data_IF_053493222036
#
_entry.id   IF_053493222036
#
_cell.length_a   1.000
_cell.length_b   1.000
_cell.length_c   1.000
_cell.angle_alpha   90.00
_cell.angle_beta   90.00
_cell.angle_gamma   90.00
#
_symmetry.space_group_name_H-M   'P 1'
#
loop_
_entity.id
_entity.type
_entity.pdbx_description
1 polymer ?
#
# COMPACT_ATOMS: atom_id res chain seq x y z
N UNK A 1 -26.40 -69.09 21.00
CA UNK A 1 -25.70 -69.20 20.22
C UNK A 1 -25.12 -68.11 20.31
N UNK A 2 -23.73 -68.03 20.00
CA UNK A 2 -22.58 -66.97 20.20
C UNK A 2 -22.78 -66.01 18.73
N UNK A 3 -21.81 -64.28 19.67
CA UNK A 3 -21.38 -64.01 18.40
C UNK A 3 -20.63 -63.08 19.52
N UNK A 4 -18.89 -63.80 18.83
CA UNK A 4 -17.84 -62.92 19.29
C UNK A 4 -17.40 -62.14 18.37
N UNK A 5 -16.99 -60.80 18.81
CA UNK A 5 -16.82 -60.02 17.87
C UNK A 5 -15.29 -59.35 18.00
N UNK A 6 -14.78 -60.33 17.15
CA UNK A 6 -13.36 -60.10 16.87
C UNK A 6 -12.82 -59.22 15.60
N UNK A 7 -12.81 -58.09 15.70
CA UNK A 7 -12.40 -57.16 14.63
C UNK A 7 -12.24 -55.98 15.09
N UNK A 8 -11.00 -55.59 15.19
CA UNK A 8 -10.08 -54.24 15.62
C UNK A 8 -8.80 -53.78 15.67
N UNK A 9 -8.01 -55.20 15.98
CA UNK A 9 -7.07 -55.13 16.54
C UNK A 9 -5.73 -55.04 15.20
N UNK A 10 -5.92 -55.64 14.05
CA UNK A 10 -5.66 -55.90 13.10
C UNK A 10 -5.21 -54.48 12.26
N UNK A 11 -6.58 -54.09 11.68
CA UNK A 11 -6.78 -52.86 11.35
C UNK A 11 -6.18 -51.80 11.20
N UNK A 12 -5.86 -51.51 13.17
CA UNK A 12 -5.63 -50.35 13.52
C UNK A 12 -4.13 -50.42 13.63
N UNK A 13 -3.25 -51.32 13.74
CA UNK A 13 -1.76 -51.78 13.89
C UNK A 13 -1.29 -51.53 12.03
N UNK A 14 -2.14 -51.78 11.29
CA UNK A 14 -2.05 -51.69 9.68
C UNK A 14 -1.79 -50.18 9.08
N UNK A 15 -3.06 -49.14 9.80
CA UNK A 15 -2.88 -48.10 9.68
C UNK A 15 -1.83 -47.24 10.79
N UNK A 16 -1.39 -47.35 11.25
CA UNK A 16 -0.02 -47.00 12.49
C UNK A 16 1.27 -47.36 11.19
N UNK A 17 1.32 -48.57 10.96
CA UNK A 17 2.80 -49.16 10.04
C UNK A 17 2.64 -47.97 8.50
N UNK A 18 1.35 -48.01 7.83
CA UNK A 18 1.07 -47.03 6.91
C UNK A 18 1.47 -45.29 6.81
N UNK A 19 0.47 -44.92 8.12
CA UNK A 19 1.68 -43.67 8.60
C UNK A 19 2.83 -43.43 8.89
N UNK A 20 3.09 -44.58 9.38
CA UNK A 20 5.01 -44.31 9.48
C UNK A 20 5.56 -44.41 8.37
N UNK A 21 5.34 -45.13 7.19
CA UNK A 21 5.99 -45.38 6.33
C UNK A 21 6.14 -44.12 5.01
N UNK A 22 4.91 -43.33 5.25
CA UNK A 22 4.72 -41.92 4.63
C UNK A 22 5.45 -40.95 5.75
N UNK A 23 5.46 -40.81 6.94
CA UNK A 23 6.37 -39.92 6.74
C UNK A 23 8.29 -40.23 7.00
N UNK A 24 8.36 -41.43 6.43
CA UNK A 24 9.41 -41.68 6.27
C UNK A 24 10.09 -41.60 4.82
N UNK A 25 9.18 -41.71 4.33
CA UNK A 25 9.19 -41.34 2.92
C UNK A 25 8.96 -39.56 2.60
N UNK A 26 8.55 -38.82 3.29
CA UNK A 26 8.24 -37.42 3.49
C UNK A 26 9.67 -36.90 3.89
N UNK A 27 10.14 -37.55 4.91
CA UNK A 27 11.74 -37.20 5.80
C UNK A 27 12.69 -37.85 4.66
N UNK A 28 13.07 -38.80 3.50
CA UNK A 28 13.56 -39.29 3.02
C UNK A 28 13.82 -38.48 1.71
N UNK A 29 12.49 -38.19 1.36
CA UNK A 29 12.54 -36.82 0.09
C UNK A 29 12.64 -35.19 0.25
N UNK A 30 12.74 -35.04 1.82
CA UNK A 30 13.20 -33.58 2.15
C UNK A 30 14.45 -33.37 1.33
N UNK A 31 15.45 -32.17 0.43
CA UNK A 31 16.77 -32.35 0.42
C UNK A 31 17.26 -32.19 1.43
N UNK A 32 18.46 -32.80 1.70
CA UNK A 32 19.46 -32.06 2.47
C UNK A 32 20.07 -30.87 1.77
N UNK A 33 19.96 -30.09 3.26
CA UNK A 33 20.25 -28.49 2.88
C UNK A 33 21.71 -27.91 2.22
N UNK A 34 22.55 -28.93 1.80
CA UNK A 34 23.31 -28.76 0.89
C UNK A 34 23.22 -28.40 -1.02
N UNK A 35 21.77 -28.82 -0.77
CA UNK A 35 21.64 -28.75 -2.35
C UNK A 35 21.21 -27.77 -2.88
N UNK A 36 20.35 -26.86 -1.97
CA UNK A 36 19.97 -25.39 -2.03
C UNK A 36 21.49 -24.24 -2.29
N UNK A 37 22.48 -24.47 -3.01
CA UNK A 37 23.29 -23.64 -3.21
C UNK A 37 22.93 -22.71 -4.10
N UNK A 38 22.23 -21.63 -4.11
CA UNK A 38 21.94 -20.49 -4.83
C UNK A 38 22.72 -19.89 -4.92
N UNK A 39 23.99 -19.38 -6.00
CA UNK A 39 24.94 -18.84 -6.53
C UNK A 39 24.68 -17.83 -6.46
N UNK A 40 24.39 -16.62 -5.36
CA UNK A 40 24.43 -15.13 -6.34
C UNK A 40 25.39 -14.73 -6.63
N UNK A 41 24.97 -14.23 -8.11
CA UNK A 41 26.19 -13.67 -8.40
C UNK A 41 26.50 -12.02 -7.96
N UNK A 42 27.44 -12.44 -7.41
CA UNK A 42 28.06 -10.60 -6.91
C UNK A 42 28.52 -9.83 -8.08
N UNK A 43 28.15 -8.76 -8.43
CA UNK A 43 28.87 -8.13 -8.91
C UNK A 43 30.40 -7.52 -8.88
N UNK A 44 30.93 -7.69 -9.43
CA UNK A 44 32.29 -7.36 -8.62
C UNK A 44 32.64 -5.84 -7.87
N UNK A 45 33.31 -5.59 -7.19
CA UNK A 45 33.34 -4.42 -6.28
C UNK A 45 33.72 -3.36 -6.92
N UNK A 46 32.77 -2.80 -7.80
CA UNK A 46 33.22 -0.70 -8.01
C UNK A 46 34.14 -0.37 -7.04
N UNK A 47 34.94 0.60 -7.41
CA UNK A 47 36.11 1.27 -6.66
C UNK A 47 35.12 2.56 -6.42
N UNK A 48 34.36 3.06 -6.80
CA UNK A 48 33.67 4.13 -6.01
C UNK A 48 33.25 3.87 -4.98
N UNK A 49 33.28 4.79 -3.77
CA UNK A 49 32.45 4.50 -2.18
C UNK A 49 30.93 4.59 -2.71
N UNK A 50 30.56 3.10 -2.19
CA UNK A 50 28.70 3.31 -2.41
C UNK A 50 28.20 4.71 -1.93
N UNK A 51 27.38 5.34 -2.63
CA UNK A 51 26.61 6.47 -2.77
C UNK A 51 25.58 6.13 -1.94
N UNK A 52 25.02 7.06 -0.63
CA UNK A 52 24.04 7.01 0.63
C UNK A 52 23.23 6.50 -0.14
N UNK A 53 22.04 5.80 0.23
CA UNK A 53 20.56 5.63 -0.66
C UNK A 53 19.87 6.04 -0.11
N UNK A 54 20.28 7.44 0.45
CA UNK A 54 19.60 8.54 0.74
C UNK A 54 19.61 9.73 0.20
N UNK A 55 20.60 9.73 -0.73
CA UNK A 55 20.80 10.97 -1.47
C UNK A 55 20.41 10.59 -3.19
N UNK A 56 20.33 12.06 -3.66
CA UNK A 56 19.57 11.71 -5.07
C UNK A 56 20.87 11.10 -5.85
N UNK A 57 20.68 10.68 -6.50
CA UNK A 57 21.54 9.87 -8.04
C UNK A 57 21.78 11.17 -8.59
N UNK A 58 23.13 10.93 -8.96
CA UNK A 58 23.74 12.12 -10.25
C UNK A 58 22.36 12.06 -11.61
N UNK A 59 21.85 12.82 -11.66
CA UNK A 59 21.32 13.40 -12.99
C UNK A 59 21.65 12.68 -14.00
N UNK A 60 22.61 12.09 -14.63
CA UNK A 60 22.72 11.44 -15.53
C UNK A 60 22.47 9.88 -15.39
N UNK A 61 22.43 9.35 -14.04
CA UNK A 61 22.38 8.26 -13.55
C UNK A 61 20.69 8.30 -13.85
N UNK A 62 19.95 9.56 -12.62
CA UNK A 62 18.80 9.34 -12.31
C UNK A 62 18.12 9.69 -13.93
N UNK A 63 18.38 10.11 -15.31
CA UNK A 63 17.76 9.54 -16.08
C UNK A 63 17.56 8.37 -16.64
N UNK A 64 18.86 7.77 -16.68
CA UNK A 64 18.67 6.59 -17.23
C UNK A 64 17.76 5.85 -16.02
N UNK A 65 18.07 5.69 -14.91
CA UNK A 65 17.25 4.82 -13.91
C UNK A 65 15.91 5.16 -14.15
N UNK A 66 15.18 6.54 -14.14
CA UNK A 66 13.68 6.97 -14.36
C UNK A 66 13.30 6.46 -15.72
N UNK A 67 13.94 6.38 -16.89
CA UNK A 67 13.67 5.84 -17.93
C UNK A 67 13.45 4.49 -18.18
N UNK A 68 13.92 3.97 -17.44
CA UNK A 68 13.60 2.49 -17.36
C UNK A 68 12.10 2.19 -17.31
N UNK A 69 11.58 3.34 -15.94
CA UNK A 69 10.05 3.07 -15.22
C UNK A 69 9.10 4.11 -16.06
N UNK A 70 9.73 4.83 -17.44
CA UNK A 70 9.44 5.67 -18.10
C UNK A 70 8.78 7.51 -17.65
N UNK A 71 9.50 7.32 -16.61
CA UNK A 71 9.45 8.47 -15.79
C UNK A 71 10.88 9.34 -15.53
N UNK A 72 10.32 10.53 -15.46
CA UNK A 72 11.46 11.63 -15.79
C UNK A 72 12.30 11.90 -14.58
N UNK A 73 13.24 12.10 -14.15
CA UNK A 73 14.13 12.62 -12.68
C UNK A 73 12.80 13.65 -12.36
N UNK A 74 13.63 13.56 -10.73
CA UNK A 74 12.41 14.20 -9.97
C UNK A 74 13.61 15.93 -10.06
N UNK A 75 12.50 16.49 -10.13
CA UNK A 75 13.01 18.11 -11.00
C UNK A 75 13.62 18.73 -9.82
N UNK A 76 13.41 18.86 -8.71
CA UNK A 76 13.99 19.77 -7.89
C UNK A 76 15.11 19.28 -7.14
N UNK A 77 16.21 19.27 -7.58
CA UNK A 77 17.47 18.35 -7.05
C UNK A 77 18.48 19.37 -6.21
N UNK A 78 18.15 20.35 -6.29
CA UNK A 78 19.32 21.24 -5.04
C UNK A 78 19.33 21.10 -4.17
N UNK A 79 18.47 19.91 -3.40
CA UNK A 79 18.56 19.99 -1.96
C UNK A 79 18.35 18.27 -1.84
N UNK A 80 17.53 17.99 -0.52
CA UNK A 80 17.33 16.47 -0.30
C UNK A 80 16.14 16.32 -0.75
N UNK A 81 15.69 15.21 -1.29
CA UNK A 81 13.84 14.62 -1.43
C UNK A 81 13.45 13.70 -0.03
N UNK A 82 13.45 13.79 1.39
CA UNK A 82 12.95 13.13 2.24
C UNK A 82 12.13 11.96 1.82
N UNK A 83 12.30 10.85 2.46
CA UNK A 83 10.61 9.78 2.65
C UNK A 83 10.62 9.75 4.16
N UNK A 84 9.47 10.44 4.23
CA UNK A 84 8.61 9.82 5.48
C UNK A 84 7.71 8.37 5.32
N UNK A 85 7.93 7.67 6.15
CA UNK A 85 6.83 6.27 6.53
C UNK A 85 5.84 6.04 7.46
N UNK A 86 4.94 6.12 6.76
CA UNK A 86 3.79 6.53 8.10
C UNK A 86 3.37 5.03 8.48
N UNK A 87 3.58 5.09 9.20
CA UNK A 87 3.01 3.29 9.48
C UNK A 87 1.86 3.84 11.22
N UNK A 88 0.65 2.58 10.95
CA UNK A 88 -0.23 2.60 12.33
C UNK A 88 -0.48 1.18 12.85
N UNK A 89 0.25 1.08 14.26
CA UNK A 89 0.79 0.14 14.98
C UNK A 89 -0.21 -0.58 15.27
N UNK A 90 -0.63 -1.58 15.71
CA UNK A 90 -1.36 -2.42 17.18
C UNK A 90 -0.39 -3.32 17.71
N UNK A 91 -0.27 -4.34 17.74
CA UNK A 91 0.58 -5.44 18.41
C UNK A 91 2.08 -6.37 17.50
N UNK A 92 2.26 -5.55 16.53
CA UNK A 92 2.55 -6.10 15.86
C UNK A 92 4.42 -5.80 15.27
N UNK A 93 5.10 -5.52 16.83
CA UNK A 93 6.09 -5.40 16.60
C UNK A 93 7.40 -6.13 16.03
N UNK A 94 7.26 -6.91 15.78
CA UNK A 94 7.90 -7.77 14.79
C UNK A 94 8.10 -7.71 13.75
N UNK A 95 6.84 -7.04 13.38
CA UNK A 95 6.80 -6.44 11.79
C UNK A 95 7.08 -5.34 11.39
N UNK A 96 6.88 -4.60 12.75
CA UNK A 96 7.83 -2.99 12.65
C UNK A 96 9.53 -3.14 12.36
N UNK A 97 9.92 -4.08 13.29
CA UNK A 97 10.82 -3.82 13.45
C UNK A 97 11.99 -4.77 12.11
N UNK A 98 11.41 -5.36 11.68
CA UNK A 98 11.22 -6.05 10.24
C UNK A 98 11.70 -5.34 9.32
N UNK A 99 10.50 -4.18 9.12
CA UNK A 99 10.52 -3.08 8.46
C UNK A 99 11.32 -2.29 8.48
N UNK A 100 11.59 -1.89 9.88
CA UNK A 100 13.01 -0.63 9.71
C UNK A 100 13.98 -0.88 9.84
N UNK A 101 14.30 -2.82 9.89
CA UNK A 101 15.22 -2.86 9.44
C UNK A 101 15.79 -3.29 7.70
N UNK A 102 14.80 -3.43 7.29
CA UNK A 102 14.89 -3.56 6.13
C UNK A 102 14.82 -2.58 4.68
N UNK A 103 14.01 -1.19 5.42
CA UNK A 103 13.91 0.16 4.77
C UNK A 103 14.78 0.99 5.50
N UNK A 104 15.17 1.04 6.73
CA UNK A 104 15.72 2.25 7.31
C UNK A 104 17.10 2.85 6.60
N UNK A 105 17.61 2.04 5.60
CA UNK A 105 18.87 2.73 4.93
C UNK A 105 18.20 3.58 3.80
N UNK A 106 17.38 3.91 3.48
CA UNK A 106 16.54 4.08 2.59
C UNK A 106 15.34 5.38 2.54
N UNK A 107 14.84 5.26 3.79
CA UNK A 107 14.27 6.40 4.55
C UNK A 107 14.66 7.42 5.39
N UNK A 108 14.04 8.27 5.91
CA UNK A 108 14.20 9.37 6.13
C UNK A 108 14.08 8.99 7.76
N UNK A 109 13.01 9.23 7.81
CA UNK A 109 11.86 9.29 8.91
C UNK A 109 11.16 8.06 9.04
N UNK A 110 10.50 7.70 10.11
CA UNK A 110 9.71 6.56 10.57
C UNK A 110 8.50 7.06 11.11
N UNK A 111 7.00 7.64 11.09
CA UNK A 111 6.16 8.19 11.75
C UNK A 111 5.39 6.86 12.23
N UNK A 112 5.37 6.59 13.21
CA UNK A 112 4.95 5.71 14.14
C UNK A 112 3.28 5.95 14.54
N UNK A 113 2.59 5.43 14.60
CA UNK A 113 1.69 5.78 15.22
C UNK A 113 0.69 4.68 16.15
N UNK A 114 0.60 5.13 17.37
CA UNK A 114 -0.18 4.17 18.43
C UNK A 114 -0.93 5.05 18.77
N UNK A 115 -1.86 4.17 19.49
CA UNK A 115 -3.17 4.67 20.31
C UNK A 115 -3.29 3.64 21.51
N UNK A 116 -3.34 4.36 22.77
CA UNK A 116 -3.91 3.10 23.84
C UNK A 116 -5.24 2.82 23.77
N UNK A 117 -6.06 2.82 22.45
CA UNK A 117 -7.39 2.20 22.28
C UNK A 117 -7.29 1.78 20.60
N UNK A 118 -8.13 0.68 20.44
CA UNK A 118 -8.49 -0.28 19.31
C UNK A 118 -9.33 0.80 18.70
N UNK A 119 -9.78 0.56 17.51
CA UNK A 119 -10.84 1.12 16.09
C UNK A 119 -11.91 0.43 16.76
N UNK A 120 -12.09 -0.70 17.75
CA UNK A 120 -13.40 -0.95 18.29
C UNK A 120 -13.37 -0.48 19.49
N UNK A 121 -13.03 0.56 20.22
CA UNK A 121 -12.70 1.56 21.64
C UNK A 121 -12.42 0.35 22.49
N UNK A 122 -11.68 -0.98 22.96
CA UNK A 122 -11.00 -1.29 23.61
C UNK A 122 -9.88 -0.78 23.57
N UNK A 123 -9.51 -0.52 24.96
CA UNK A 123 -8.32 -0.33 25.98
C UNK A 123 -7.15 -1.48 25.40
N UNK A 124 -5.81 -1.06 24.77
CA UNK A 124 -4.60 -1.59 24.55
C UNK A 124 -3.23 -0.99 25.40
N UNK A 125 -2.44 -1.36 25.61
CA UNK A 125 -1.31 -0.89 25.91
C UNK A 125 -0.49 -0.43 24.62
N UNK A 126 0.34 0.61 25.27
CA UNK A 126 1.65 1.03 24.35
C UNK A 126 2.20 0.61 23.75
N UNK A 127 2.34 -0.83 23.22
CA UNK A 127 2.69 -1.53 23.09
C UNK A 127 4.37 -1.11 22.72
N UNK A 128 4.34 0.18 21.59
CA UNK A 128 5.96 0.63 20.68
C UNK A 128 6.88 0.83 22.29
N UNK A 129 5.68 2.15 22.54
CA UNK A 129 6.33 2.83 23.59
C UNK A 129 6.63 2.34 25.00
N UNK A 130 6.07 0.79 25.01
CA UNK A 130 6.84 -0.30 26.26
C UNK A 130 7.90 -0.65 26.05
N UNK A 131 8.17 -0.71 24.62
CA UNK A 131 9.20 -1.71 24.59
C UNK A 131 10.22 -0.98 23.19
N UNK A 132 10.16 0.35 24.00
CA UNK A 132 11.34 1.40 23.05
C UNK A 132 12.66 0.85 22.67
N UNK A 133 12.87 -0.10 23.62
CA UNK A 133 14.53 -0.26 23.26
C UNK A 133 14.98 -1.55 22.60
N UNK A 134 13.66 -2.10 22.14
CA UNK A 134 14.04 -3.14 21.03
C UNK A 134 14.38 -1.96 19.93
N UNK A 135 13.53 -0.78 19.41
CA UNK A 135 14.02 0.07 18.63
C UNK A 135 15.05 0.81 18.80
N UNK A 136 16.41 0.30 19.61
CA UNK A 136 16.77 1.39 19.52
C UNK A 136 18.19 2.03 18.83
N UNK A 137 18.20 1.06 17.97
CA UNK A 137 19.33 1.61 16.55
C UNK A 137 18.15 2.82 15.55
N UNK A 138 16.96 2.90 15.56
CA UNK A 138 16.45 3.03 14.74
C UNK A 138 15.77 4.66 15.16
N UNK A 139 15.92 4.70 16.63
CA UNK A 139 15.80 6.08 17.22
C UNK A 139 15.58 7.48 16.68
N UNK A 140 17.34 7.67 16.23
CA UNK A 140 17.53 9.06 15.31
C UNK A 140 16.28 9.12 14.55
N UNK A 141 15.61 7.98 13.77
CA UNK A 141 14.99 8.12 12.55
C UNK A 141 13.14 8.33 12.70
N UNK A 142 13.19 7.70 14.53
CA UNK A 142 11.88 7.20 14.72
C UNK A 142 10.90 8.48 15.58
N UNK A 143 9.96 8.79 14.68
CA UNK A 143 8.88 9.94 15.13
C UNK A 143 7.52 9.01 15.91
N UNK A 144 7.84 8.83 17.15
CA UNK A 144 6.44 8.21 17.89
C UNK A 144 5.24 8.92 18.01
N UNK A 145 4.06 9.11 17.84
CA UNK A 145 3.10 9.81 17.88
C UNK A 145 2.09 8.73 18.66
N UNK A 146 1.57 9.26 20.00
CA UNK A 146 0.47 8.36 20.63
C UNK A 146 -1.08 9.48 20.07
N UNK A 147 -1.67 8.89 19.85
CA UNK A 147 -3.39 9.51 19.25
C UNK A 147 -4.14 9.35 20.59
N UNK A 148 -4.90 10.22 20.63
CA UNK A 148 -6.11 10.11 21.60
C UNK A 148 -7.29 10.04 20.84
N UNK A 149 -7.71 8.95 21.28
CA UNK A 149 -9.20 8.07 19.83
C UNK A 149 -10.56 8.46 21.14
N UNK A 150 -10.54 9.24 22.28
CA UNK A 150 -11.44 9.19 23.17
C UNK A 150 -12.38 10.52 22.58
N UNK A 151 -12.18 11.85 21.65
CA UNK A 151 -12.85 12.48 20.99
C UNK A 151 -14.04 12.12 20.23
N UNK A 152 -13.84 11.02 19.62
CA UNK A 152 -13.96 9.92 18.48
C UNK A 152 -15.46 9.36 18.57
N UNK A 153 -16.41 9.59 18.23
CA UNK A 153 -17.79 8.97 18.28
C UNK A 153 -17.78 7.19 18.15
N UNK A 154 -18.24 6.49 19.20
CA UNK A 154 -18.22 4.90 19.29
C UNK A 154 -18.29 4.12 17.94
N UNK A 155 -19.30 4.86 16.80
CA UNK A 155 -19.72 3.59 15.98
C UNK A 155 -19.74 3.69 14.42
N UNK A 156 -18.80 3.72 14.08
CA UNK A 156 -17.88 4.00 13.52
C UNK A 156 -16.01 3.56 13.57
N UNK A 157 -15.84 1.99 13.54
CA UNK A 157 -14.46 1.63 13.14
C UNK A 157 -13.51 2.49 12.43
N UNK A 158 -14.55 2.42 11.48
CA UNK A 158 -13.88 3.02 9.96
C UNK A 158 -13.39 4.51 10.40
N UNK A 159 -13.83 5.11 10.39
CA UNK A 159 -13.75 6.63 11.13
C UNK A 159 -12.88 6.67 11.89
N UNK A 160 -12.22 5.91 13.05
CA UNK A 160 -11.86 5.81 13.95
C UNK A 160 -10.14 5.51 13.16
N UNK A 161 -10.10 4.89 12.34
CA UNK A 161 -8.96 4.45 11.32
C UNK A 161 -8.97 5.26 10.67
N UNK A 162 -10.04 6.16 9.87
CA UNK A 162 -9.62 7.24 8.99
C UNK A 162 -9.42 8.17 9.93
N UNK A 163 -9.58 8.56 11.01
CA UNK A 163 -8.75 9.74 12.03
C UNK A 163 -7.63 9.03 12.36
N UNK A 164 -7.01 8.35 12.76
CA UNK A 164 -5.37 7.62 12.78
C UNK A 164 -4.69 7.88 11.59
N UNK A 165 -5.40 7.43 10.32
CA UNK A 165 -4.45 7.65 8.97
C UNK A 165 -4.31 9.15 9.11
N UNK A 166 -4.92 10.27 8.95
CA UNK A 166 -5.21 11.63 9.03
C UNK A 166 -4.44 11.78 9.90
N UNK A 167 -4.41 11.44 11.19
CA UNK A 167 -3.81 12.51 12.06
C UNK A 167 -2.31 12.00 11.74
N UNK A 168 -1.39 11.49 11.43
CA UNK A 168 -0.21 11.64 11.32
C UNK A 168 -0.02 12.36 9.90
N UNK A 169 -0.65 12.94 8.99
CA UNK A 169 -0.41 13.86 8.22
C UNK A 169 -1.29 15.23 9.06
N UNK A 170 -2.11 15.25 9.52
CA UNK A 170 -2.68 16.77 10.39
C UNK A 170 -2.25 17.00 11.47
N UNK A 171 -1.89 16.01 11.90
CA UNK A 171 -0.84 16.09 13.39
C UNK A 171 0.23 16.35 13.68
N UNK A 172 0.86 15.07 12.97
CA UNK A 172 2.27 14.33 13.16
C UNK A 172 3.23 15.57 11.99
N UNK A 173 3.26 15.64 10.90
CA UNK A 173 3.54 16.37 9.58
C UNK A 173 4.03 18.22 10.19
N UNK A 174 2.62 18.38 10.09
CA UNK A 174 3.19 20.07 10.29
C UNK A 174 3.81 20.40 11.89
N UNK A 175 3.69 19.07 12.85
CA UNK A 175 4.69 19.46 14.40
C UNK A 175 6.06 19.13 14.08
N UNK A 176 6.61 18.51 13.04
CA UNK A 176 7.87 18.24 12.52
C UNK A 176 9.25 20.16 12.16
N UNK A 177 9.93 19.73 13.07
CA UNK A 177 10.93 21.34 12.85
C UNK A 177 12.17 20.42 12.53
N UNK A 178 12.93 21.89 12.26
CA UNK A 178 14.33 21.41 11.87
C UNK A 178 14.84 20.44 10.61
N UNK A 179 15.61 19.30 10.72
CA UNK A 179 15.92 18.67 10.24
C UNK A 179 14.39 17.59 9.90
N UNK A 180 13.51 17.29 10.93
CA UNK A 180 12.77 16.48 10.80
C UNK A 180 11.33 17.60 9.55
N UNK A 181 11.74 18.63 9.53
CA UNK A 181 10.19 19.54 8.98
C UNK A 181 10.09 18.92 7.17
N UNK A 182 9.18 18.74 7.29
CA UNK A 182 8.74 18.19 5.70
C UNK A 182 8.53 19.45 4.58
N UNK A 183 8.97 18.84 3.68
CA UNK A 183 8.84 20.11 2.35
C UNK A 183 8.11 19.75 1.29
N UNK A 184 7.81 20.38 0.42
CA UNK A 184 6.87 20.56 -0.76
C UNK A 184 7.63 19.27 -1.90
N UNK A 185 7.29 19.09 -2.16
CA UNK A 185 8.24 17.28 -2.94
C UNK A 185 8.81 16.23 -2.62
N UNK A 186 9.29 16.32 -0.87
CA UNK A 186 8.84 15.29 -0.39
C UNK A 186 8.21 14.09 -0.39
N UNK A 187 8.22 13.24 0.21
CA UNK A 187 7.37 11.27 -0.35
C UNK A 187 6.89 11.15 1.07
N UNK A 188 5.88 11.21 1.31
CA UNK A 188 4.90 10.46 2.03
C UNK A 188 4.27 9.34 1.93
N UNK A 189 4.91 7.93 2.36
CA UNK A 189 4.66 6.66 2.26
C UNK A 189 3.47 6.26 3.26
N UNK A 190 2.35 5.99 2.85
CA UNK A 190 1.15 5.68 4.06
C UNK A 190 1.04 4.18 3.40
N UNK A 191 1.54 2.94 4.23
CA UNK A 191 1.08 1.71 3.69
C UNK A 191 0.75 0.94 5.55
N UNK A 192 -0.04 -0.20 5.64
CA UNK A 192 0.49 -0.88 6.87
C UNK A 192 1.79 -1.41 7.04
N UNK A 193 1.61 -2.03 8.54
CA UNK A 193 3.13 -2.29 9.29
C UNK A 193 3.76 -3.85 8.32
N UNK A 194 3.04 -4.13 7.77
CA UNK A 194 3.50 -5.96 7.08
C UNK A 194 3.54 -5.85 5.41
N UNK A 195 2.94 -4.15 4.38
CA UNK A 195 3.15 -3.91 3.64
C UNK A 195 4.41 -3.72 3.46
N UNK A 196 5.74 -4.11 3.36
CA UNK A 196 7.07 -3.54 3.14
C UNK A 196 7.26 -3.39 1.57
N UNK A 197 7.48 -2.21 1.59
CA UNK A 197 7.88 -1.51 0.86
C UNK A 197 9.37 -2.30 -0.21
N UNK A 198 9.82 -2.47 -1.71
CA UNK A 198 10.83 -3.14 -2.16
C UNK A 198 11.65 -2.06 -2.06
N UNK A 199 13.54 -1.94 -1.81
CA UNK A 199 14.21 -0.69 -1.47
C UNK A 199 14.36 0.06 -2.97
N UNK A 200 14.14 -1.40 -4.27
CA UNK A 200 14.06 -0.22 -5.55
C UNK A 200 13.10 1.03 -5.37
N UNK A 201 11.99 0.67 -5.33
CA UNK A 201 10.57 1.50 -5.37
C UNK A 201 10.87 2.62 -4.16
N UNK A 202 11.64 2.77 -3.19
CA UNK A 202 11.60 4.04 -2.26
C UNK A 202 12.96 4.80 -3.22
N UNK A 203 13.84 3.87 -3.78
CA UNK A 203 14.65 4.79 -4.86
C UNK A 203 14.19 5.30 -5.67
N UNK A 204 13.31 4.60 -6.11
CA UNK A 204 12.52 5.46 -7.89
C UNK A 204 11.62 6.58 -7.12
N UNK A 205 10.83 6.37 -5.89
CA UNK A 205 9.88 7.58 -5.16
C UNK A 205 10.69 8.96 -4.59
N UNK A 206 12.72 8.67 -4.56
CA UNK A 206 13.47 9.37 -4.08
C UNK A 206 13.76 10.14 -5.42
N UNK A 207 14.18 9.25 -6.40
CA UNK A 207 14.70 10.18 -7.73
C UNK A 207 14.46 10.33 -8.66
N UNK A 208 12.88 9.93 -8.97
CA UNK A 208 11.84 10.36 -9.88
C UNK A 208 10.93 11.07 -9.88
N UNK A 209 9.92 11.67 -10.63
CA UNK A 209 8.72 12.13 -11.18
C UNK A 209 7.89 11.22 -11.29
N UNK A 210 7.33 10.57 -10.15
CA UNK A 210 6.65 9.56 -10.37
C UNK A 210 5.45 10.53 -10.41
N UNK A 211 3.85 9.20 -11.29
CA UNK A 211 2.71 10.29 -11.35
C UNK A 211 2.18 11.02 -10.65
N UNK A 212 1.19 11.96 -10.46
CA UNK A 212 0.38 11.75 -9.17
C UNK A 212 -1.12 11.26 -8.74
N UNK A 213 -0.82 10.16 -9.90
CA UNK A 213 -2.46 9.65 -9.84
C UNK A 213 -2.22 8.08 -10.58
N UNK A 214 -2.67 7.36 -10.10
CA UNK A 214 -2.85 5.84 -11.02
C UNK A 214 -4.27 5.93 -11.61
N UNK A 215 -4.90 6.77 -12.56
CA UNK A 215 -6.12 6.50 -12.64
C UNK A 215 -6.36 5.49 -14.40
N UNK A 216 -7.37 5.03 -14.05
CA UNK A 216 -7.68 3.84 -15.16
C UNK A 216 -8.06 4.13 -16.31
N UNK A 217 -7.16 4.10 -17.68
CA UNK A 217 -7.89 4.54 -19.11
C UNK A 217 -9.61 4.07 -18.94
N UNK A 218 -9.47 2.89 -18.94
CA UNK A 218 -10.91 2.14 -18.99
C UNK A 218 -11.77 1.86 -18.20
N UNK A 219 -12.99 1.32 -17.75
CA UNK A 219 -13.54 0.84 -17.14
C UNK A 219 -13.54 -0.95 -16.89
N UNK A 220 -12.92 -0.99 -18.21
CA UNK A 220 -12.24 -2.67 -17.71
C UNK A 220 -11.42 -2.52 -17.12
N UNK A 221 -10.09 -1.88 -17.23
CA UNK A 221 -8.91 -1.93 -16.19
C UNK A 221 -8.90 -1.91 -14.89
N UNK A 222 -10.07 -0.79 -14.73
CA UNK A 222 -10.80 -0.74 -13.18
C UNK A 222 -11.61 -1.75 -12.70
N UNK A 223 -12.27 -2.84 -13.31
CA UNK A 223 -12.78 -3.60 -13.17
C UNK A 223 -11.80 -4.82 -12.78
N UNK A 224 -11.34 -4.81 -13.78
CA UNK A 224 -9.36 -5.91 -13.45
C UNK A 224 -9.10 -5.59 -11.77
N UNK A 225 -9.23 -4.36 -11.64
CA UNK A 225 -8.62 -4.13 -10.59
C UNK A 225 -8.99 -4.25 -9.26
N UNK A 226 -10.22 -4.28 -9.45
CA UNK A 226 -11.37 -4.97 -8.09
C UNK A 226 -10.86 -5.85 -8.14
N UNK A 227 -11.26 -6.74 -8.97
CA UNK A 227 -11.18 -7.95 -9.31
C UNK A 227 -9.96 -8.67 -8.75
N UNK A 228 -8.85 -7.66 -8.56
CA UNK A 228 -7.86 -8.39 -8.33
C UNK A 228 -7.26 -7.47 -6.94
N UNK A 229 -8.26 -7.41 -6.36
CA UNK A 229 -7.66 -6.74 -4.75
C UNK A 229 -8.31 -7.98 -3.45
N UNK A 230 -7.42 -7.86 -2.53
CA UNK A 230 -7.56 -8.75 -1.81
C UNK A 230 -8.44 -8.93 -1.12
N UNK A 231 -9.72 -7.91 -1.11
CA UNK A 231 -11.34 -7.68 -0.56
C UNK A 231 -12.10 -8.82 -1.29
N UNK A 232 -12.04 -10.11 -1.47
CA UNK A 232 -13.23 -10.66 -2.14
C UNK A 232 -14.58 -9.88 -2.11
N UNK A 233 -14.99 -9.68 -0.96
CA UNK A 233 -16.27 -9.06 -0.48
C UNK A 233 -16.28 -8.40 -1.34
N UNK A 234 -15.50 -7.41 -2.52
CA UNK A 234 -15.56 -5.97 -3.19
C UNK A 234 -15.54 -6.75 -4.72
N UNK A 235 -15.89 -8.09 -5.04
CA UNK A 235 -15.73 -8.32 -6.47
C UNK A 235 -17.75 -8.84 -6.59
N UNK A 236 -17.96 -7.84 -6.50
CA UNK A 236 -19.47 -8.17 -6.72
C UNK A 236 -20.15 -7.24 -8.26
N UNK A 237 -21.12 -7.58 -8.58
CA UNK A 237 -21.97 -7.52 -9.52
C UNK A 237 -21.76 -6.00 -9.68
N UNK A 238 -22.46 -5.87 -8.26
CA UNK A 238 -22.88 -4.50 -8.26
C UNK A 238 -21.61 -3.02 -7.90
N UNK A 239 -20.53 -3.61 -8.14
CA UNK A 239 -19.56 -2.92 -7.81
C UNK A 239 -18.22 -2.69 -9.00
N UNK A 240 -18.54 -4.16 -10.03
CA UNK A 240 -17.50 -4.39 -11.13
C UNK A 240 -18.65 -3.97 -12.66
N UNK A 241 -20.15 -4.06 -12.19
CA UNK A 241 -20.79 -3.64 -13.31
C UNK A 241 -20.16 -2.12 -13.72
N UNK A 242 -20.59 -2.35 -15.28
CA UNK A 242 -19.74 -1.32 -16.16
C UNK A 242 -20.74 0.00 -15.88
N UNK A 243 -21.59 0.12 -16.33
CA UNK A 243 -22.73 1.28 -16.13
C UNK A 243 -22.71 1.46 -14.33
N UNK A 244 -22.89 0.84 -13.82
CA UNK A 244 -22.77 1.53 -12.14
C UNK A 244 -21.72 2.25 -11.65
N UNK A 245 -20.52 1.77 -12.33
CA UNK A 245 -19.20 2.25 -12.53
C UNK A 245 -18.92 3.84 -12.59
N UNK A 246 -19.92 4.15 -14.17
CA UNK A 246 -19.49 5.14 -14.41
C UNK A 246 -20.85 6.13 -14.05
N UNK A 247 -22.05 5.71 -13.23
CA UNK A 247 -23.04 6.65 -13.03
C UNK A 247 -22.13 6.96 -11.55
N UNK A 248 -21.66 6.31 -10.85
CA UNK A 248 -20.76 7.15 -9.71
C UNK A 248 -20.16 7.81 -9.70
N UNK A 249 -18.86 7.15 -10.84
CA UNK A 249 -18.23 8.33 -10.87
C UNK A 249 -18.46 9.49 -11.36
N UNK A 250 -19.06 9.58 -12.53
CA UNK A 250 -19.92 11.35 -13.18
C UNK A 250 -20.65 11.97 -11.82
N UNK A 251 -21.50 10.83 -11.05
CA UNK A 251 -22.31 11.98 -10.05
C UNK A 251 -21.52 11.97 -8.51
N UNK A 252 -20.04 12.00 -8.70
CA UNK A 252 -19.00 12.10 -7.42
C UNK A 252 -19.41 11.13 -6.73
N UNK A 253 -19.95 9.91 -6.48
CA UNK A 253 -19.97 8.70 -5.47
C UNK A 253 -18.89 8.17 -5.41
N UNK A 254 -19.11 7.86 -4.09
CA UNK A 254 -18.56 6.26 -3.67
C UNK A 254 -18.43 5.23 -4.97
N UNK A 255 -17.38 4.70 -5.17
CA UNK A 255 -17.17 3.14 -6.47
C UNK A 255 -18.07 2.34 -5.75
N UNK A 256 -18.09 2.35 -4.28
CA UNK A 256 -18.76 0.67 -3.62
C UNK A 256 -20.22 1.26 -2.52
N UNK A 257 -20.63 2.26 -3.05
CA UNK A 257 -22.03 2.84 -2.58
C UNK A 257 -21.87 3.25 -1.34
N UNK A 258 -20.70 4.02 -0.67
CA UNK A 258 -20.96 4.81 0.47
C UNK A 258 -21.31 5.74 0.70
N UNK A 259 -22.71 5.83 1.36
CA UNK A 259 -23.59 6.85 1.41
C UNK A 259 -22.68 8.20 2.12
N UNK A 260 -21.99 8.14 2.55
CA UNK A 260 -20.95 9.39 3.29
C UNK A 260 -19.44 9.34 2.61
N UNK A 261 -19.33 9.38 1.40
CA UNK A 261 -18.51 9.57 0.74
C UNK A 261 -18.78 9.90 -0.75
N UNK A 262 -18.87 11.15 -0.96
CA UNK A 262 -19.26 12.08 -1.88
C UNK A 262 -18.31 12.95 -2.37
N UNK A 263 -17.77 12.88 -3.45
CA UNK A 263 -16.46 13.74 -4.24
C UNK A 263 -17.22 15.26 -5.31
N UNK A 264 -16.88 16.44 -4.87
CA UNK A 264 -17.30 17.35 -5.43
C UNK A 264 -16.15 17.93 -6.70
N UNK A 265 -16.51 17.59 -7.76
CA UNK A 265 -15.95 18.41 -9.15
C UNK A 265 -15.01 19.76 -9.25
N UNK A 266 -14.22 19.98 -8.86
CA UNK A 266 -13.59 21.08 -8.83
C UNK A 266 -13.31 21.87 -10.56
N UNK A 267 -14.30 22.77 -10.51
CA UNK A 267 -13.69 23.04 -12.23
C UNK A 267 -12.40 24.39 -12.25
N UNK A 268 -11.46 24.21 -13.52
CA UNK A 268 -10.90 24.89 -13.41
C UNK A 268 -9.63 24.48 -12.84
N UNK A 269 -9.54 23.25 -12.46
CA UNK A 269 -8.64 22.49 -11.33
C UNK A 269 -6.77 23.35 -11.85
N UNK A 270 -6.21 23.78 -11.59
CA UNK A 270 -5.23 24.24 -11.51
C UNK A 270 -3.78 23.77 -10.95
N UNK A 271 -4.33 21.97 -10.17
CA UNK A 271 -3.48 21.70 -9.76
C UNK A 271 -3.11 20.27 -10.47
N UNK A 272 -3.70 20.38 -12.16
CA UNK A 272 -3.10 19.46 -12.88
C UNK A 272 -1.57 19.28 -13.06
N UNK A 273 -1.40 18.27 -13.43
CA UNK A 273 -0.12 17.86 -13.77
C UNK A 273 0.56 18.83 -15.16
N UNK A 274 1.37 19.50 -15.32
CA UNK A 274 1.52 20.36 -16.67
C UNK A 274 1.47 19.42 -17.94
N UNK A 275 2.11 18.18 -18.10
CA UNK A 275 2.35 17.27 -18.86
C UNK A 275 0.31 17.02 -19.41
N UNK A 276 -0.32 16.64 -18.68
CA UNK A 276 -1.38 16.53 -18.59
C UNK A 276 -2.33 18.02 -19.38
N UNK A 277 -2.17 18.82 -19.01
CA UNK A 277 -2.36 20.42 -19.38
C UNK A 277 -2.25 20.38 -20.83
N UNK A 278 -0.96 20.23 -21.26
CA UNK A 278 0.10 20.05 -22.64
C UNK A 278 -0.39 18.79 -23.10
N UNK A 279 -0.80 17.83 -22.89
CA UNK A 279 -1.53 16.67 -24.16
C UNK A 279 -2.83 16.50 -23.77
N UNK A 280 -3.81 17.34 -23.49
CA UNK A 280 -5.15 17.26 -22.59
C UNK A 280 -5.80 16.81 -23.84
N UNK A 281 -5.36 16.54 -24.97
CA UNK A 281 -5.93 15.87 -25.84
C UNK A 281 -6.11 14.64 -25.92
N UNK A 282 -4.79 13.80 -25.61
CA UNK A 282 -4.52 12.81 -25.19
C UNK A 282 -5.24 12.02 -24.01
N UNK A 283 -4.87 12.75 -22.99
CA UNK A 283 -5.16 12.13 -21.59
C UNK A 283 -6.86 12.69 -21.12
N UNK A 284 -7.67 13.29 -21.78
CA UNK A 284 -8.90 14.30 -22.33
C UNK A 284 -9.52 13.48 -20.80
N UNK A 285 -10.18 12.09 -20.38
CA UNK A 285 -10.27 11.13 -19.77
C UNK A 285 -9.94 11.46 -18.19
N UNK A 286 -9.15 12.09 -18.21
CA UNK A 286 -8.16 12.51 -17.04
C UNK A 286 -8.42 13.90 -16.23
N UNK A 287 -8.78 14.83 -17.10
CA UNK A 287 -8.88 16.35 -17.37
C UNK A 287 -10.45 16.75 -17.55
N UNK A 288 -11.01 16.05 -17.98
CA UNK A 288 -12.41 16.37 -18.77
C UNK A 288 -14.01 15.32 -17.92
N UNK A 289 -14.36 15.77 -16.93
CA UNK A 289 -15.52 15.28 -16.36
C UNK A 289 -16.94 14.92 -17.54
N UNK A 290 -16.85 15.77 -18.27
CA UNK A 290 -18.02 15.55 -19.57
C UNK A 290 -17.48 14.72 -20.75
N UNK A 291 -16.25 15.05 -21.22
CA UNK A 291 -15.34 13.85 -21.86
C UNK A 291 -15.04 12.42 -21.71
N UNK A 292 -15.68 11.85 -20.35
CA UNK A 292 -15.58 10.17 -20.36
C UNK A 292 -14.23 10.00 -19.79
N UNK A 293 -14.90 10.12 -17.78
CA UNK A 293 -13.67 9.55 -16.94
C UNK A 293 -12.69 7.61 -17.15
N UNK A 294 -13.49 7.34 -18.50
CA UNK A 294 -12.84 6.10 -19.06
C UNK A 294 -13.21 6.16 -20.89
N UNK A 295 -12.27 5.88 -21.58
CA UNK A 295 -12.26 5.97 -22.92
C UNK A 295 -13.25 4.88 -23.62
N UNK A 296 -13.68 5.60 -24.41
CA UNK A 296 -14.65 4.33 -25.10
C UNK A 296 -16.39 4.33 -24.67
N UNK A 297 -16.36 5.34 -23.75
CA UNK A 297 -18.14 5.91 -23.70
C UNK A 297 -18.67 7.62 -24.04
N UNK A 298 -19.62 7.57 -24.72
CA UNK A 298 -20.33 8.67 -25.85
C UNK A 298 -20.95 9.52 -24.60
N UNK A 299 -21.05 10.69 -24.73
CA UNK A 299 -21.84 11.51 -24.18
C UNK A 299 -23.34 11.13 -24.39
N UNK A 300 -23.83 10.33 -26.25
CA UNK A 300 -25.33 9.84 -26.19
C UNK A 300 -25.50 8.39 -24.97
N UNK A 301 -24.74 7.66 -25.17
CA UNK A 301 -24.61 6.28 -24.49
C UNK A 301 -24.87 6.97 -22.89
N UNK A 302 -24.53 7.53 -22.54
CA UNK A 302 -24.51 8.20 -21.07
C UNK A 302 -25.98 9.06 -20.61
N UNK A 303 -26.62 9.81 -22.04
CA UNK A 303 -27.58 9.94 -21.77
C UNK A 303 -28.62 9.30 -22.07
N UNK A 304 -28.68 8.44 -22.95
CA UNK A 304 -29.66 7.39 -23.25
C UNK A 304 -29.77 6.56 -22.11
N UNK A 305 -28.76 6.27 -21.28
CA UNK A 305 -28.67 5.39 -19.73
C UNK A 305 -29.41 5.85 -18.63
N UNK A 306 -29.30 7.52 -18.66
CA UNK A 306 -29.98 8.32 -17.56
C UNK A 306 -31.38 8.58 -17.82
N UNK A 307 -31.59 9.11 -19.29
CA UNK A 307 -33.17 8.98 -19.45
C UNK A 307 -33.61 7.49 -19.07
N UNK A 308 -33.38 6.41 -19.21
CA UNK A 308 -33.81 4.78 -19.14
C UNK A 308 -33.78 4.70 -17.47
N UNK A 309 -33.68 5.52 -16.74
CA UNK A 309 -33.58 5.03 -15.26
C UNK A 309 -34.69 5.74 -14.39
N UNK A 310 -35.14 7.02 -14.73
CA UNK A 310 -36.36 7.76 -14.91
C UNK A 310 -37.98 6.88 -14.88
N UNK A 311 -37.94 5.07 -15.42
CA UNK A 311 -39.08 4.72 -15.35
C UNK A 311 -38.69 3.43 -14.31
#
# INVERSE_FOLDING_TARGET
MGLQNTSSTHHIKFLTLATLMVCIWFISTIPSSSDLSYKLHIPGKSSKKPQSPLELLPLTEAKTYCEQRRWKPYPYRQGRRKIYDLIMINTELEWLETRMGQISPYVDYFVILESDKTFTDQEKSLHVRENMDRFKKYHSKMILHTLNLDELSKDRAWAREKFSRNAMFTQVLPSLTSAQEAFQGDVILVSDVDEIPRPDALKAFRNCDFPKRYCFPTVAELVTKIKNFSNTEMNQEQFTDRDKIVERVRNGRDMFGRDNEHYDQVEENMDVPHFLRRSGERYRYLLDPLDWNFEGYSVEEAEAYLANKDD
#
